data_IF_134207961985
#
_entry.id   IF_134207961985
#
_cell.length_a   1.000
_cell.length_b   1.000
_cell.length_c   1.000
_cell.angle_alpha   90.00
_cell.angle_beta   90.00
_cell.angle_gamma   90.00
#
_symmetry.space_group_name_H-M   'P 1'
#
loop_
_entity.id
_entity.type
_entity.pdbx_description
1 polymer ?
#
# COMPACT_ATOMS: atom_id res chain seq x y z
N UNK A 1 18.30 -7.13 -18.83
CA UNK A 1 16.83 -7.49 -18.52
C UNK A 1 16.62 -7.32 -20.28
N UNK A 2 15.92 -8.66 -20.35
CA UNK A 2 14.93 -8.42 -21.96
C UNK A 2 13.59 -8.47 -21.37
N UNK A 3 12.78 -7.83 -22.80
CA UNK A 3 11.32 -7.97 -23.19
C UNK A 3 10.98 -8.79 -24.32
N UNK A 4 9.96 -9.71 -24.10
CA UNK A 4 9.43 -9.98 -24.96
C UNK A 4 7.94 -9.54 -25.11
N UNK A 5 7.69 -8.60 -26.25
CA UNK A 5 6.22 -7.56 -26.59
C UNK A 5 5.86 -7.56 -28.11
N UNK A 6 4.80 -7.25 -27.88
CA UNK A 6 4.05 -6.64 -29.69
C UNK A 6 4.09 -5.26 -29.54
N UNK A 7 3.88 -4.91 -31.35
CA UNK A 7 3.40 -3.55 -31.52
C UNK A 7 2.02 -3.09 -31.43
N UNK A 8 0.97 -2.81 -30.74
CA UNK A 8 -0.36 -2.24 -30.61
C UNK A 8 -0.38 -0.74 -30.85
N UNK A 9 -1.40 -0.51 -32.23
CA UNK A 9 -1.39 0.89 -32.30
C UNK A 9 -0.39 1.98 -32.19
N UNK A 10 0.82 1.58 -32.82
CA UNK A 10 2.59 2.46 -32.61
C UNK A 10 2.81 2.47 -31.15
N UNK A 11 2.73 1.79 -29.95
CA UNK A 11 2.99 1.60 -28.54
C UNK A 11 3.14 -0.37 -29.14
N UNK A 12 3.68 -0.53 -26.91
CA UNK A 12 4.28 -2.24 -26.96
C UNK A 12 3.35 -2.14 -25.70
N UNK A 13 3.16 -3.93 -26.23
CA UNK A 13 2.38 -4.60 -24.91
C UNK A 13 3.69 -5.22 -24.22
N UNK A 14 3.80 -5.10 -23.68
CA UNK A 14 5.26 -6.31 -22.82
C UNK A 14 4.40 -7.60 -22.50
N UNK A 15 4.39 -8.69 -23.08
CA UNK A 15 4.04 -9.94 -22.81
C UNK A 15 4.59 -11.41 -21.56
N UNK A 16 6.43 -10.89 -21.56
CA UNK A 16 7.09 -11.63 -20.84
C UNK A 16 8.02 -10.72 -20.38
N UNK A 17 9.10 -10.62 -19.67
CA UNK A 17 10.02 -10.24 -18.81
C UNK A 17 10.78 -11.33 -18.48
N UNK A 18 12.53 -11.20 -19.09
CA UNK A 18 13.14 -12.04 -18.22
C UNK A 18 14.04 -10.74 -17.38
N UNK A 19 14.70 -11.45 -15.83
CA UNK A 19 15.60 -10.65 -15.33
C UNK A 19 16.24 -11.22 -14.28
N UNK A 20 17.30 -11.00 -13.50
CA UNK A 20 17.71 -12.38 -12.88
C UNK A 20 17.51 -11.03 -11.41
N UNK A 21 17.10 -10.08 -11.01
CA UNK A 21 16.63 -9.27 -10.17
C UNK A 21 15.03 -9.39 -9.95
N UNK A 22 14.70 -9.92 -8.69
CA UNK A 22 13.19 -9.96 -8.37
C UNK A 22 12.72 -9.05 -8.19
N UNK A 23 13.23 -7.41 -8.06
CA UNK A 23 12.89 -6.44 -8.26
C UNK A 23 12.83 -5.98 -9.70
N UNK A 24 11.93 -5.36 -10.62
CA UNK A 24 11.81 -5.21 -11.75
C UNK A 24 10.80 -3.91 -11.87
N UNK A 25 11.69 -3.18 -12.76
CA UNK A 25 11.17 -1.72 -13.25
C UNK A 25 11.28 -2.03 -14.85
N UNK A 26 9.94 -1.86 -15.19
CA UNK A 26 9.94 -1.79 -16.65
C UNK A 26 10.44 0.00 -17.21
N UNK A 27 10.89 0.06 -18.54
CA UNK A 27 11.24 1.18 -18.89
C UNK A 27 10.03 1.85 -19.45
N UNK A 28 10.34 3.36 -20.01
CA UNK A 28 9.02 4.19 -20.55
C UNK A 28 8.64 3.69 -21.70
N UNK A 29 9.64 3.08 -22.49
CA UNK A 29 9.97 3.25 -23.55
C UNK A 29 10.69 1.61 -24.48
N UNK A 30 10.39 0.85 -25.09
CA UNK A 30 11.09 -0.80 -26.10
C UNK A 30 11.23 0.20 -27.60
N UNK A 31 12.20 0.43 -27.88
CA UNK A 31 12.30 0.58 -29.85
C UNK A 31 11.99 2.01 -30.09
N UNK A 32 11.79 2.73 -28.89
CA UNK A 32 10.91 3.87 -29.31
C UNK A 32 9.79 4.27 -29.07
N UNK A 33 8.73 3.06 -29.03
CA UNK A 33 7.19 3.24 -28.23
C UNK A 33 7.44 3.31 -26.81
N UNK A 34 6.51 3.57 -26.52
CA UNK A 34 5.75 3.93 -25.03
C UNK A 34 5.16 2.02 -24.40
N UNK A 35 5.49 1.84 -23.32
CA UNK A 35 4.99 0.52 -23.17
C UNK A 35 3.58 0.75 -22.05
N UNK A 36 2.62 0.58 -23.24
CA UNK A 36 1.14 0.99 -22.89
C UNK A 36 0.21 0.09 -22.15
N UNK A 37 0.75 -1.29 -21.93
CA UNK A 37 -0.03 -2.29 -21.65
C UNK A 37 0.85 -3.82 -20.79
N UNK A 38 0.54 -4.58 -20.39
CA UNK A 38 1.42 -5.58 -19.13
C UNK A 38 0.20 -6.42 -19.81
N UNK A 39 0.77 -6.91 -21.07
CA UNK A 39 0.17 -8.64 -21.08
C UNK A 39 -0.57 -9.38 -20.29
N UNK A 40 -1.41 -10.11 -21.01
CA UNK A 40 -1.73 -11.72 -20.28
C UNK A 40 -1.27 -12.16 -19.39
N UNK A 41 -0.88 -12.65 -18.41
CA UNK A 41 0.11 -13.89 -17.57
C UNK A 41 1.35 -13.22 -17.38
N UNK A 42 1.74 -11.89 -17.52
CA UNK A 42 3.21 -11.15 -17.95
C UNK A 42 4.05 -11.84 -17.32
N UNK A 43 3.83 -12.07 -16.05
CA UNK A 43 4.59 -12.41 -14.77
C UNK A 43 3.31 -12.94 -13.61
N UNK A 44 3.03 -13.88 -14.89
CA UNK A 44 2.28 -15.14 -13.83
C UNK A 44 2.65 -16.34 -13.78
N UNK A 45 3.18 -17.01 -12.49
CA UNK A 45 3.08 -18.57 -12.60
C UNK A 45 2.53 -19.39 -12.77
N UNK A 46 2.84 -19.61 -14.62
CA UNK A 46 2.21 -20.58 -15.35
C UNK A 46 2.83 -20.80 -16.09
N UNK A 47 2.70 -22.63 -17.21
CA UNK A 47 3.95 -22.48 -17.77
C UNK A 47 2.92 -22.51 -19.24
N UNK A 48 3.68 -21.17 -19.92
CA UNK A 48 3.36 -20.81 -20.96
C UNK A 48 3.39 -21.33 -22.52
N UNK A 49 2.37 -21.77 -22.80
CA UNK A 49 3.08 -22.45 -24.43
C UNK A 49 3.72 -21.16 -24.86
N UNK A 50 5.01 -21.66 -25.57
CA UNK A 50 5.58 -20.81 -26.88
C UNK A 50 5.10 -19.49 -27.20
N UNK A 51 5.50 -18.19 -26.56
CA UNK A 51 4.90 -16.77 -27.26
C UNK A 51 5.14 -16.59 -28.48
N UNK A 52 4.76 -17.08 -29.95
CA UNK A 52 5.38 -16.51 -31.08
C UNK A 52 4.91 -14.68 -31.11
N UNK A 53 6.05 -14.23 -30.89
CA UNK A 53 5.59 -12.87 -30.52
C UNK A 53 7.32 -12.03 -31.22
N UNK A 54 6.71 -11.44 -31.36
CA UNK A 54 8.21 -10.37 -32.40
C UNK A 54 9.50 -9.88 -30.99
N UNK A 55 10.53 -10.41 -31.88
CA UNK A 55 11.53 -10.47 -31.06
C UNK A 55 11.87 -9.71 -29.34
N UNK A 56 12.75 -10.84 -29.33
CA UNK A 56 13.31 -10.67 -27.83
C UNK A 56 14.04 -9.29 -27.71
N UNK A 57 13.96 -8.64 -27.40
CA UNK A 57 14.73 -7.29 -26.48
C UNK A 57 15.53 -6.91 -25.88
N UNK A 58 16.62 -7.02 -25.90
CA UNK A 58 17.51 -6.43 -24.78
C UNK A 58 17.25 -4.98 -24.25
N UNK A 59 16.80 -4.58 -23.16
CA UNK A 59 16.67 -3.33 -22.59
C UNK A 59 18.09 -3.02 -21.76
N UNK A 60 18.54 -3.80 -21.42
CA UNK A 60 19.60 -3.60 -20.71
C UNK A 60 20.33 -4.79 -20.28
N UNK A 61 22.30 -4.62 -20.49
CA UNK A 61 22.89 -5.44 -19.74
C UNK A 61 23.16 -7.00 -20.75
N UNK A 62 23.69 -8.29 -20.32
CA UNK A 62 23.95 -9.69 -21.25
C UNK A 62 22.60 -10.52 -21.08
N UNK A 63 22.16 -11.22 -21.99
CA UNK A 63 21.26 -12.48 -22.22
C UNK A 63 20.97 -12.75 -20.66
N UNK A 64 19.47 -12.54 -19.93
CA UNK A 64 19.46 -13.27 -19.16
C UNK A 64 18.28 -14.41 -19.45
N UNK A 65 18.06 -15.87 -19.09
CA UNK A 65 17.33 -16.64 -19.44
C UNK A 65 16.48 -17.21 -18.26
N UNK A 66 16.54 -16.15 -16.99
CA UNK A 66 15.53 -16.31 -15.91
C UNK A 66 14.59 -15.61 -16.54
N UNK A 67 12.85 -15.92 -16.15
CA UNK A 67 11.88 -15.44 -16.63
C UNK A 67 11.50 -14.91 -14.83
N UNK A 68 11.03 -13.52 -15.16
CA UNK A 68 10.53 -13.17 -14.01
C UNK A 68 8.86 -13.79 -13.73
N UNK A 69 8.66 -14.33 -13.24
CA UNK A 69 7.61 -14.95 -12.98
C UNK A 69 7.67 -15.42 -11.78
N UNK A 70 5.76 -15.20 -11.29
CA UNK A 70 5.62 -15.97 -9.60
C UNK A 70 6.01 -15.94 -8.73
N UNK A 71 6.69 -16.85 -7.88
CA UNK A 71 7.58 -16.33 -6.33
C UNK A 71 8.58 -16.05 -7.03
N UNK A 72 9.43 -15.82 -7.95
CA UNK A 72 10.26 -14.85 -8.05
C UNK A 72 10.27 -13.67 -8.07
N UNK A 73 9.18 -13.05 -8.49
CA UNK A 73 8.90 -11.49 -8.46
C UNK A 73 8.65 -11.10 -7.06
N UNK A 74 9.10 -9.75 -6.88
CA UNK A 74 9.14 -9.38 -5.22
C UNK A 74 8.46 -7.72 -5.56
N UNK A 75 8.89 -6.95 -6.59
CA UNK A 75 8.41 -5.88 -6.98
C UNK A 75 8.74 -5.86 -8.15
N UNK A 76 7.23 -4.55 -8.51
CA UNK A 76 7.02 -4.24 -10.05
C UNK A 76 6.88 -2.78 -10.01
N UNK A 77 8.09 -2.06 -10.45
CA UNK A 77 7.57 -0.81 -11.35
C UNK A 77 7.01 -0.73 -12.77
N UNK A 78 5.71 -0.72 -13.16
CA UNK A 78 5.15 -0.32 -14.09
C UNK A 78 6.06 1.09 -14.54
N UNK A 79 5.75 1.97 -16.03
CA UNK A 79 5.94 2.88 -16.54
C UNK A 79 4.67 3.65 -16.59
N UNK A 80 4.94 5.27 -16.38
CA UNK A 80 3.67 6.09 -16.39
C UNK A 80 2.58 6.40 -17.69
N UNK A 81 3.02 5.51 -18.69
CA UNK A 81 2.49 5.37 -19.83
C UNK A 81 1.36 4.09 -19.87
N UNK A 82 1.32 3.65 -19.01
CA UNK A 82 0.85 1.84 -18.58
C UNK A 82 -0.48 2.10 -18.30
N UNK A 83 -1.81 2.22 -19.37
CA UNK A 83 -2.87 2.49 -19.06
C UNK A 83 -3.88 1.02 -18.84
N UNK A 84 -3.26 -0.23 -19.25
CA UNK A 84 -3.78 -1.42 -19.03
C UNK A 84 -2.73 -2.63 -18.45
N UNK A 85 -3.65 -3.27 -17.52
CA UNK A 85 -3.05 -4.68 -16.93
C UNK A 85 -4.14 -5.40 -17.60
N UNK A 86 -3.46 -6.77 -18.56
CA UNK A 86 -4.34 -7.28 -19.03
C UNK A 86 -4.70 -8.98 -17.89
N UNK A 87 -5.53 -9.54 -18.09
CA UNK A 87 -6.27 -10.77 -17.32
C UNK A 87 -4.95 -11.55 -17.01
N UNK A 88 -5.10 -12.16 -15.47
CA UNK A 88 -3.89 -12.88 -14.66
C UNK A 88 -2.44 -12.27 -14.82
N UNK A 89 -2.14 -11.12 -15.08
CA UNK A 89 -1.13 -10.20 -15.69
C UNK A 89 0.23 -11.08 -14.41
N UNK A 90 -0.57 -10.67 -13.07
CA UNK A 90 0.34 -10.96 -12.09
C UNK A 90 -0.17 -12.51 -11.42
N UNK A 91 -0.96 -13.39 -11.95
CA UNK A 91 -1.99 -14.39 -11.40
C UNK A 91 -0.74 -15.39 -10.35
N UNK A 92 -1.06 -15.70 -9.01
CA UNK A 92 -0.05 -16.83 -8.47
C UNK A 92 1.87 -15.94 -8.03
N UNK A 93 1.62 -14.73 -8.43
CA UNK A 93 2.86 -13.97 -8.03
C UNK A 93 2.89 -13.92 -6.44
N UNK A 94 3.38 -15.06 -5.24
CA UNK A 94 2.85 -15.07 -4.07
C UNK A 94 4.43 -14.25 -3.39
N UNK A 95 4.86 -13.90 -3.52
CA UNK A 95 6.09 -13.24 -3.52
C UNK A 95 5.91 -11.81 -3.40
N UNK A 96 5.23 -11.31 -4.36
CA UNK A 96 4.92 -9.38 -4.66
C UNK A 96 4.36 -8.98 -3.76
N UNK A 97 5.31 -8.03 -3.17
CA UNK A 97 4.71 -7.62 -1.92
C UNK A 97 4.41 -6.31 -2.43
N UNK A 98 4.84 -5.37 -3.20
CA UNK A 98 5.09 -3.80 -4.18
C UNK A 98 5.18 -4.03 -5.36
N UNK A 99 4.00 -3.22 -5.88
CA UNK A 99 3.46 -2.63 -7.06
C UNK A 99 3.51 -1.16 -7.35
N UNK A 100 4.06 -0.34 -8.02
CA UNK A 100 4.35 0.84 -8.55
C UNK A 100 3.42 0.86 -9.92
N UNK A 101 2.62 1.65 -9.79
CA UNK A 101 1.85 2.15 -11.06
C UNK A 101 1.55 3.87 -11.61
N UNK A 102 1.65 4.12 -12.97
CA UNK A 102 1.45 5.61 -13.43
C UNK A 102 -0.02 5.57 -12.81
N UNK A 103 -0.74 7.20 -12.61
CA UNK A 103 -2.05 7.44 -12.75
C UNK A 103 -2.91 6.98 -13.39
N UNK A 104 -2.48 6.72 -15.20
CA UNK A 104 -3.32 6.20 -15.83
C UNK A 104 -3.88 4.82 -15.68
N UNK A 105 -3.21 3.98 -15.05
CA UNK A 105 -3.61 2.41 -15.39
C UNK A 105 -5.23 2.79 -14.87
N UNK A 106 -5.74 2.53 -16.07
CA UNK A 106 -7.31 2.36 -15.74
C UNK A 106 -7.83 1.00 -16.15
N UNK A 107 -7.41 0.39 -16.83
CA UNK A 107 -8.09 -0.83 -17.31
C UNK A 107 -7.81 -2.20 -16.52
N UNK A 108 -7.88 -2.51 -15.59
CA UNK A 108 -7.74 -3.72 -15.17
C UNK A 108 -8.43 -4.69 -15.18
N UNK A 109 -7.61 -5.53 -15.96
CA UNK A 109 -8.29 -7.36 -16.60
C UNK A 109 -8.95 -8.14 -15.27
N UNK A 110 -9.17 -8.99 -15.41
CA UNK A 110 -9.74 -10.48 -14.33
C UNK A 110 -8.23 -10.99 -13.67
N UNK A 111 -8.67 -11.56 -12.51
CA UNK A 111 -7.71 -12.61 -12.10
C UNK A 111 -6.46 -11.84 -12.11
N UNK A 112 -5.95 -10.28 -12.15
CA UNK A 112 -4.91 -9.83 -11.80
C UNK A 112 -4.13 -10.04 -10.95
N UNK A 113 -4.53 -10.06 -9.74
CA UNK A 113 -3.94 -10.39 -8.18
C UNK A 113 -4.14 -11.07 -7.74
N UNK A 114 -4.36 -12.40 -8.39
CA UNK A 114 -5.54 -13.47 -7.98
C UNK A 114 -3.93 -14.61 -7.37
N UNK A 115 -3.97 -15.32 -6.03
CA UNK A 115 -3.00 -15.38 -5.05
C UNK A 115 -1.64 -15.01 -5.24
N UNK A 116 -1.31 -13.30 -4.86
CA UNK A 116 -0.45 -12.35 -4.85
C UNK A 116 -0.39 -12.17 -3.10
N UNK A 117 -0.41 -13.22 -2.44
CA UNK A 117 -0.69 -13.32 -0.99
C UNK A 117 0.45 -12.38 -0.14
N UNK A 118 1.41 -11.62 -1.00
CA UNK A 118 2.15 -11.11 -0.17
C UNK A 118 2.00 -9.33 -0.82
N UNK A 119 0.88 -8.92 -1.76
CA UNK A 119 0.65 -7.34 -2.09
C UNK A 119 0.17 -6.70 -1.30
N UNK A 120 0.93 -5.62 -0.32
CA UNK A 120 0.14 -5.44 0.92
C UNK A 120 0.49 -3.59 0.91
N UNK A 121 1.38 -3.18 -0.34
CA UNK A 121 1.95 -2.03 -0.88
C UNK A 121 1.52 -1.90 -2.08
N UNK A 122 0.46 -1.05 -2.26
CA UNK A 122 0.95 -0.27 -4.25
C UNK A 122 1.07 1.28 -3.41
N UNK A 123 1.95 1.67 -4.89
CA UNK A 123 2.30 2.52 -4.99
C UNK A 123 1.52 3.76 -6.61
N UNK A 124 1.20 4.68 -6.48
CA UNK A 124 0.29 4.82 -7.30
C UNK A 124 1.05 6.20 -7.58
N UNK A 125 1.77 6.98 -8.81
CA UNK A 125 2.11 7.82 -9.17
C UNK A 125 1.42 8.80 -9.64
N UNK A 126 1.07 9.46 -8.86
CA UNK A 126 -0.20 10.77 -8.76
C UNK A 126 -0.54 11.56 -7.48
N UNK A 127 -1.40 12.46 -7.40
CA UNK A 127 -2.24 12.69 -6.42
C UNK A 127 -3.28 12.09 -6.28
N UNK A 128 -3.37 11.82 -4.80
CA UNK A 128 -4.86 11.53 -4.20
C UNK A 128 -6.19 12.28 -4.72
N UNK A 129 -6.12 13.46 -4.65
CA UNK A 129 -7.12 14.21 -5.44
C UNK A 129 -7.30 14.16 -6.83
N UNK A 130 -6.32 13.58 -7.66
CA UNK A 130 -6.55 13.75 -9.13
C UNK A 130 -7.08 12.56 -9.03
N UNK A 131 -7.96 12.44 -10.95
CA UNK A 131 -8.25 11.29 -11.63
C UNK A 131 -7.02 10.30 -11.37
N UNK A 132 -7.46 9.60 -11.03
CA UNK A 132 -6.30 7.77 -11.28
C UNK A 132 -6.70 6.67 -11.29
N UNK A 133 -5.88 5.30 -11.67
CA UNK A 133 -6.16 4.05 -12.15
C UNK A 133 -6.71 3.37 -10.23
N UNK A 134 -6.68 3.78 -8.85
CA UNK A 134 -6.72 3.60 -7.95
C UNK A 134 -7.83 2.94 -7.31
N UNK A 135 -9.45 3.06 -8.15
CA UNK A 135 -9.95 2.82 -8.06
C UNK A 135 -10.48 1.32 -8.38
N UNK A 136 -9.72 1.53 -9.78
CA UNK A 136 -9.95 0.15 -10.57
C UNK A 136 -9.00 -1.12 -9.94
N UNK A 137 -7.73 -0.57 -9.66
CA UNK A 137 -6.74 -1.49 -8.83
C UNK A 137 -7.46 -1.71 -7.73
N UNK A 138 -7.87 -1.11 -6.76
CA UNK A 138 -8.39 -1.80 -5.50
C UNK A 138 -9.63 -2.50 -6.00
N UNK A 139 -10.33 -2.48 -6.45
CA UNK A 139 -11.17 -3.55 -7.09
C UNK A 139 -11.03 -5.41 -7.60
N UNK A 140 -9.59 -5.07 -7.87
CA UNK A 140 -9.16 -6.48 -7.88
C UNK A 140 -8.21 -7.08 -6.42
N UNK A 141 -8.15 -6.47 -5.69
CA UNK A 141 -7.38 -6.57 -3.90
C UNK A 141 -8.18 -6.50 -3.14
N UNK A 142 -8.94 -7.77 -2.37
CA UNK A 142 -9.75 -7.61 -1.44
C UNK A 142 -9.43 -7.78 0.31
N UNK A 143 -7.84 -8.09 0.48
CA UNK A 143 -7.12 -8.23 1.30
C UNK A 143 -6.59 -6.95 1.55
N UNK A 144 -5.68 -6.39 3.01
CA UNK A 144 -5.23 -5.66 3.55
C UNK A 144 -4.39 -4.49 2.40
N UNK A 145 -4.42 -3.13 2.01
CA UNK A 145 -3.56 -3.12 0.99
C UNK A 145 -3.18 -1.96 1.52
N UNK A 146 -1.48 -1.15 1.61
CA UNK A 146 -1.66 0.46 1.88
C UNK A 146 -1.19 1.16 0.60
N UNK A 147 -2.06 2.38 0.09
CA UNK A 147 -2.02 2.75 -1.16
C UNK A 147 -1.47 4.23 -0.90
N UNK A 148 -0.10 4.28 -1.26
CA UNK A 148 1.08 5.50 -1.29
C UNK A 148 0.65 6.32 -2.58
N UNK A 149 0.01 7.78 -2.67
CA UNK A 149 0.18 8.58 -3.33
C UNK A 149 1.70 9.63 -2.90
N UNK A 150 1.39 10.21 -4.05
CA UNK A 150 2.80 10.89 -3.89
C UNK A 150 2.51 12.36 -2.77
N UNK A 151 1.20 12.33 -2.63
CA UNK A 151 0.82 13.47 -1.24
C UNK A 151 0.46 12.63 -0.10
N UNK A 152 -0.48 11.26 -0.49
CA UNK A 152 -1.43 11.02 0.91
C UNK A 152 -0.71 9.11 1.10
N UNK A 153 -1.13 8.79 2.04
CA UNK A 153 -1.04 7.30 2.37
C UNK A 153 -2.26 7.08 2.54
N UNK A 154 -3.45 5.81 2.29
CA UNK A 154 -4.52 5.22 2.19
C UNK A 154 -4.38 3.61 2.57
N UNK A 155 -4.67 3.14 4.02
CA UNK A 155 -4.99 1.87 4.14
C UNK A 155 -6.32 1.36 4.17
N UNK A 156 -6.09 0.22 2.88
CA UNK A 156 -7.26 -0.39 2.66
C UNK A 156 -7.53 -1.71 3.19
N UNK A 157 -8.79 -1.63 4.40
CA UNK A 157 -8.45 -3.16 4.80
C UNK A 157 -8.83 -4.10 4.57
N UNK A 158 -8.42 -5.42 5.08
CA UNK A 158 -10.04 -6.34 4.28
C UNK A 158 -11.28 -6.76 4.07
N UNK A 159 -11.52 -7.39 3.34
CA UNK A 159 -13.23 -7.61 3.11
C UNK A 159 -13.25 -8.75 2.44
N UNK A 160 -14.50 -9.12 2.87
CA UNK A 160 -14.86 -10.71 2.52
C UNK A 160 -16.43 -10.80 1.92
N UNK A 161 -16.46 -11.26 0.97
CA UNK A 161 -17.74 -11.22 -0.25
C UNK A 161 -18.40 -12.67 -0.28
N UNK A 162 -19.71 -12.71 0.29
CA UNK A 162 -20.75 -14.29 0.55
C UNK A 162 -21.88 -13.71 -0.30
N UNK A 163 -22.15 -15.15 -0.61
CA UNK A 163 -23.89 -15.04 -0.72
C UNK A 163 -24.41 -16.06 -0.23
N UNK A 164 -25.34 -15.38 0.98
CA UNK A 164 -26.06 -16.13 2.11
C UNK A 164 -27.10 -16.63 1.47
N UNK A 165 -27.89 -17.84 2.08
CA UNK A 165 -29.49 -18.04 0.76
C UNK A 165 -30.32 -17.40 2.10
N UNK A 166 -31.08 -16.60 1.66
CA UNK A 166 -31.44 -15.75 2.76
C UNK A 166 -33.54 -16.22 2.25
N UNK A 167 -33.89 -17.08 1.25
CA UNK A 167 -35.51 -17.46 1.15
C UNK A 167 -35.11 -19.05 0.14
N UNK A 168 -36.25 -19.63 0.30
CA UNK A 168 -36.53 -21.01 0.19
C UNK A 168 -36.22 -21.60 -1.56
N UNK A 169 -36.17 -20.59 -2.35
CA UNK A 169 -35.95 -20.45 -3.61
C UNK A 169 -34.57 -20.29 -4.46
N UNK A 170 -33.57 -20.44 -3.52
CA UNK A 170 -31.80 -19.94 -3.62
C UNK A 170 -32.03 -18.62 -4.27
N UNK A 171 -32.54 -17.94 -3.53
CA UNK A 171 -32.54 -16.45 -3.44
C UNK A 171 -31.69 -15.62 -2.42
N UNK A 172 -29.85 -15.65 -2.98
CA UNK A 172 -28.82 -15.14 -2.42
C UNK A 172 -28.91 -13.78 -2.11
N UNK A 173 -28.23 -13.69 -1.25
CA UNK A 173 -27.98 -12.18 -0.18
C UNK A 173 -26.71 -12.21 -0.89
N UNK A 174 -26.24 -10.95 -1.08
CA UNK A 174 -25.02 -10.54 -1.00
C UNK A 174 -24.75 -10.15 0.44
N UNK A 175 -23.72 -10.95 1.24
CA UNK A 175 -23.45 -10.32 2.57
C UNK A 175 -21.85 -9.88 1.89
N UNK A 176 -21.58 -8.68 2.75
CA UNK A 176 -20.53 -8.01 2.79
C UNK A 176 -19.96 -7.72 3.98
N UNK A 177 -18.17 -8.53 4.97
CA UNK A 177 -17.90 -8.48 5.81
C UNK A 177 -16.69 -8.16 5.89
N UNK A 178 -16.40 -6.85 6.43
CA UNK A 178 -15.21 -5.46 6.57
C UNK A 178 -15.50 -4.72 6.47
N UNK A 179 -14.83 -3.54 6.50
CA UNK A 179 -15.09 -1.94 6.22
C UNK A 179 -14.31 -1.97 5.07
N UNK A 180 -13.25 -2.50 4.95
CA UNK A 180 -12.80 -2.63 3.30
C UNK A 180 -13.22 -2.56 2.11
N UNK A 181 -14.72 -2.79 2.13
CA UNK A 181 -15.33 -2.89 0.97
C UNK A 181 -16.07 -1.18 0.96
N UNK A 182 -16.55 -0.84 1.52
CA UNK A 182 -16.91 0.66 2.17
C UNK A 182 -15.37 1.62 1.25
N UNK A 183 -14.63 1.36 2.22
CA UNK A 183 -12.95 2.32 1.66
C UNK A 183 -12.89 2.27 0.13
N UNK A 184 -13.33 0.88 -0.01
CA UNK A 184 -13.13 1.17 -1.61
C UNK A 184 -14.11 1.82 -2.50
N UNK A 185 -15.27 2.06 -1.76
CA UNK A 185 -15.95 2.99 -2.61
C UNK A 185 -15.90 4.40 -2.40
N UNK A 186 -15.15 4.62 -1.87
CA UNK A 186 -14.49 6.14 -1.18
C UNK A 186 -13.69 7.03 -2.22
N UNK A 187 -14.85 6.74 -3.83
CA UNK A 187 -13.91 7.62 -5.00
C UNK A 187 -15.41 8.15 -5.56
N UNK A 188 -14.91 9.65 -5.92
CA UNK A 188 -15.59 10.46 -6.67
C UNK A 188 -14.83 10.86 -7.83
N UNK A 189 -15.62 10.48 -9.25
CA UNK A 189 -15.13 11.22 -10.00
C UNK A 189 -13.64 10.62 -10.54
N UNK A 190 -13.09 9.27 -10.26
CA UNK A 190 -11.77 8.72 -10.02
C UNK A 190 -10.87 9.38 -9.23
N UNK A 191 -10.89 10.31 -8.45
CA UNK A 191 -10.63 10.82 -7.06
C UNK A 191 -10.85 10.03 -5.85
N UNK A 192 -10.26 9.84 -4.80
CA UNK A 192 -10.23 9.58 -3.61
C UNK A 192 -10.90 10.75 -3.28
N UNK A 193 -11.99 10.17 -2.38
CA UNK A 193 -13.09 10.81 -1.42
C UNK A 193 -12.93 10.53 0.15
N UNK A 194 -11.91 11.64 0.17
CA UNK A 194 -11.32 11.87 1.88
C UNK A 194 -12.30 11.91 2.69
N UNK A 195 -13.41 12.81 2.23
CA UNK A 195 -14.45 12.79 3.88
C UNK A 195 -15.31 11.64 3.69
N UNK A 196 -15.72 10.37 2.33
CA UNK A 196 -16.50 9.66 2.77
C UNK A 196 -15.66 8.54 3.16
N UNK A 197 -14.18 8.46 3.04
CA UNK A 197 -13.15 7.78 3.43
C UNK A 197 -13.03 7.88 5.17
N UNK A 198 -12.89 8.84 5.30
CA UNK A 198 -12.83 9.10 6.68
C UNK A 198 -13.70 9.30 7.88
N UNK A 199 -15.51 9.00 7.06
CA UNK A 199 -16.31 9.03 7.77
C UNK A 199 -16.63 7.47 8.70
N UNK A 200 -15.96 6.60 7.47
CA UNK A 200 -16.14 4.90 7.21
C UNK A 200 -15.77 4.77 9.17
N UNK A 201 -14.78 5.43 9.38
CA UNK A 201 -13.77 4.99 10.86
C UNK A 201 -15.05 4.89 12.36
N UNK A 202 -15.90 5.66 12.09
CA UNK A 202 -16.70 5.19 13.05
C UNK A 202 -17.54 4.23 13.44
N UNK A 203 -17.99 3.69 12.10
CA UNK A 203 -18.14 2.42 11.56
C UNK A 203 -17.08 1.18 11.92
N UNK A 204 -16.27 1.38 11.35
CA UNK A 204 -15.18 0.43 11.53
C UNK A 204 -14.84 0.23 12.97
N UNK A 205 -14.74 1.21 13.98
CA UNK A 205 -14.49 1.01 15.58
C UNK A 205 -15.53 -0.05 16.33
N UNK A 206 -17.00 -0.34 15.54
CA UNK A 206 -17.12 -1.55 15.97
C UNK A 206 -17.10 -2.69 15.87
N UNK A 207 -16.59 -2.62 14.43
CA UNK A 207 -16.59 -4.60 13.71
C UNK A 207 -14.90 -4.28 13.27
N UNK A 208 -14.14 -3.68 13.19
CA UNK A 208 -13.12 -3.68 12.58
C UNK A 208 -11.70 -4.14 14.13
N UNK A 209 -10.47 -4.83 13.94
CA UNK A 209 -9.73 -4.62 15.01
C UNK A 209 -8.78 -3.90 15.54
N UNK A 210 -8.13 -3.78 16.21
CA UNK A 210 -7.11 -2.83 16.66
C UNK A 210 -5.91 -2.06 15.17
N UNK A 211 -5.40 -3.42 15.00
CA UNK A 211 -4.57 -3.39 13.85
C UNK A 211 -5.29 -2.65 12.87
N UNK A 212 -6.33 -3.18 12.23
CA UNK A 212 -6.70 -2.24 10.87
C UNK A 212 -6.95 -0.46 11.24
N UNK A 213 -7.40 -0.41 12.51
CA UNK A 213 -7.85 0.77 13.02
C UNK A 213 -7.11 1.81 13.18
N UNK A 214 -5.61 1.63 14.02
CA UNK A 214 -4.56 2.19 14.26
C UNK A 214 -3.88 2.15 12.50
N UNK A 215 -3.81 1.52 12.00
CA UNK A 215 -3.41 1.84 10.62
C UNK A 215 -4.41 2.92 9.66
N UNK A 216 -5.78 2.97 9.52
CA UNK A 216 -6.45 3.78 8.80
C UNK A 216 -6.39 4.62 10.07
N UNK A 217 -6.13 5.16 10.94
CA UNK A 217 -5.94 6.36 11.82
C UNK A 217 -4.41 6.89 11.47
N UNK A 218 -3.07 6.23 11.77
CA UNK A 218 -2.00 6.67 11.14
C UNK A 218 -1.78 7.08 10.27
N UNK A 219 -2.10 6.15 9.35
CA UNK A 219 -1.82 7.06 8.01
C UNK A 219 -2.42 8.07 7.18
N UNK A 220 -3.64 8.23 8.05
CA UNK A 220 -4.51 9.79 7.50
C UNK A 220 -4.08 10.68 8.56
N UNK A 221 -3.52 10.54 10.09
CA UNK A 221 -3.31 11.89 10.45
C UNK A 221 -1.56 12.19 9.96
N UNK A 222 -0.72 11.32 9.31
CA UNK A 222 0.35 11.51 8.67
C UNK A 222 0.72 12.32 7.23
N UNK A 223 -0.92 11.77 7.01
CA UNK A 223 -0.45 12.89 5.72
C UNK A 223 -2.20 13.67 5.53
N UNK A 224 -2.44 14.35 6.62
CA UNK A 224 -3.58 14.66 6.35
C UNK A 224 -4.43 15.65 5.57
N UNK A 225 -4.78 15.29 4.42
CA UNK A 225 -4.80 15.89 3.19
C UNK A 225 -6.42 15.56 2.96
N UNK A 226 -6.97 16.76 2.69
CA UNK A 226 -8.57 16.61 2.84
C UNK A 226 -9.31 16.20 4.76
N UNK A 227 -8.46 16.04 5.10
CA UNK A 227 -8.77 15.55 6.71
C UNK A 227 -9.89 16.79 7.78
N UNK A 228 -10.90 16.30 7.84
CA UNK A 228 -11.77 17.33 8.82
C UNK A 228 -11.24 17.39 10.18
N UNK A 229 -11.14 18.89 10.66
CA UNK A 229 -10.63 18.31 12.68
C UNK A 229 -12.31 17.31 13.22
N UNK A 230 -12.87 17.81 12.96
CA UNK A 230 -13.79 16.11 13.54
C UNK A 230 -13.35 14.89 13.22
N UNK A 231 -13.20 14.27 12.30
CA UNK A 231 -12.25 13.49 11.66
C UNK A 231 -11.06 13.06 12.10
N UNK A 232 -10.44 14.69 11.98
CA UNK A 232 -9.21 13.98 12.74
C UNK A 232 -9.17 14.16 14.62
N UNK A 233 -10.13 14.63 15.34
CA UNK A 233 -10.26 14.26 16.73
C UNK A 233 -10.35 13.18 16.96
N UNK A 234 -11.38 12.02 15.86
CA UNK A 234 -11.92 11.10 15.70
C UNK A 234 -10.67 10.11 16.09
N UNK A 235 -9.73 10.32 14.97
CA UNK A 235 -8.45 9.79 14.62
C UNK A 235 -7.86 9.36 16.13
N UNK A 236 -7.78 10.52 16.48
CA UNK A 236 -6.77 10.67 17.84
C UNK A 236 -6.92 10.39 19.05
N UNK A 237 -8.69 10.11 19.26
CA UNK A 237 -9.28 10.24 20.24
C UNK A 237 -9.01 8.83 20.72
N UNK A 238 -9.35 7.07 19.36
CA UNK A 238 -9.07 6.01 19.01
C UNK A 238 -7.73 5.72 19.60
N UNK A 239 -7.19 6.33 18.77
CA UNK A 239 -5.39 6.36 18.89
C UNK A 239 -4.90 5.97 20.60
N UNK A 240 -5.21 7.64 21.30
CA UNK A 240 -5.16 7.86 22.63
C UNK A 240 -5.60 6.77 23.39
N UNK A 241 -6.58 5.66 23.38
CA UNK A 241 -7.32 4.57 23.72
C UNK A 241 -6.88 3.81 23.84
N UNK A 242 -5.64 3.69 22.76
CA UNK A 242 -4.79 1.77 22.46
C UNK A 242 -3.41 2.19 22.01
N UNK A 243 -2.88 2.85 23.17
CA UNK A 243 -1.16 3.20 23.24
C UNK A 243 -0.20 1.96 23.43
N UNK A 244 -0.60 0.88 23.65
CA UNK A 244 0.23 -0.25 24.02
C UNK A 244 -0.38 -1.57 22.24
N UNK A 245 -1.66 -1.24 21.96
CA UNK A 245 -1.32 -1.65 20.74
C UNK A 245 -0.60 -0.81 19.31
N UNK A 246 -0.63 0.48 19.19
CA UNK A 246 0.31 1.47 18.66
C UNK A 246 1.82 1.03 18.95
N UNK A 247 1.79 0.57 20.24
CA UNK A 247 3.40 0.15 20.27
C UNK A 247 3.79 -1.58 19.55
N UNK A 248 2.78 -2.45 20.09
CA UNK A 248 2.93 -3.87 19.28
C UNK A 248 2.83 -3.22 17.64
N UNK A 249 1.76 -2.92 17.23
CA UNK A 249 2.40 -2.87 15.59
C UNK A 249 3.58 -2.18 15.28
N UNK A 250 3.98 -1.20 15.82
CA UNK A 250 5.46 -0.34 15.37
C UNK A 250 6.69 -1.48 15.84
N UNK A 251 6.29 -2.03 16.80
CA UNK A 251 7.68 -3.18 16.84
C UNK A 251 7.79 -4.40 15.82
N UNK A 252 6.42 -4.90 15.66
CA UNK A 252 6.67 -5.93 14.56
C UNK A 252 6.73 -5.84 13.55
N UNK A 253 6.62 -4.45 12.86
CA UNK A 253 6.87 -3.93 11.62
C UNK A 253 7.88 -3.05 11.26
N UNK A 254 8.39 -2.91 12.70
CA UNK A 254 9.97 -1.89 12.90
C UNK A 254 9.32 -0.51 12.47
N UNK A 255 8.00 0.09 12.43
CA UNK A 255 7.36 1.22 12.03
C UNK A 255 8.20 2.25 12.67
N UNK A 256 9.15 3.15 12.60
CA UNK A 256 10.28 4.11 13.30
C UNK A 256 9.48 5.46 13.35
N UNK A 257 9.17 5.66 12.24
CA UNK A 257 8.35 6.92 12.08
C UNK A 257 7.03 6.77 12.39
N UNK A 258 5.93 6.01 12.84
CA UNK A 258 4.99 5.72 13.31
C UNK A 258 5.35 5.66 14.92
N UNK A 259 6.03 5.33 15.61
CA UNK A 259 6.70 4.98 17.12
C UNK A 259 6.52 7.02 17.07
N UNK A 260 7.39 7.86 16.32
CA UNK A 260 7.97 8.84 16.54
C UNK A 260 6.84 9.48 16.14
N UNK A 261 6.02 9.61 15.88
CA UNK A 261 4.72 10.56 15.35
C UNK A 261 4.00 10.39 16.53
N UNK A 262 3.89 9.27 17.01
CA UNK A 262 2.71 8.68 18.08
C UNK A 262 3.08 9.28 19.37
N UNK A 263 4.21 9.22 19.60
CA UNK A 263 4.82 9.77 20.68
C UNK A 263 5.32 11.23 21.06
N UNK A 264 5.15 12.10 20.30
CA UNK A 264 5.40 13.14 19.63
C UNK A 264 4.36 14.22 19.62
N UNK A 265 3.23 13.74 19.14
CA UNK A 265 2.14 14.31 18.65
C UNK A 265 1.03 13.55 19.54
N UNK A 266 0.40 12.39 18.91
CA UNK A 266 -1.05 11.74 19.28
C UNK A 266 -1.22 11.69 21.03
N UNK A 267 0.04 10.92 21.48
CA UNK A 267 0.48 10.42 22.34
C UNK A 267 1.01 11.25 23.74
N UNK A 268 1.18 12.57 23.03
CA UNK A 268 2.36 13.60 23.67
C UNK A 268 1.31 14.53 25.25
N UNK A 269 2.25 15.20 25.97
CA UNK A 269 1.31 16.09 26.92
C UNK A 269 1.14 14.51 28.40
N UNK A 270 1.55 13.94 28.11
CA UNK A 270 1.34 12.69 29.15
C UNK A 270 -0.18 11.98 29.29
N UNK A 271 -0.14 11.87 28.17
CA UNK A 271 -1.59 10.39 27.64
C UNK A 271 -0.86 9.10 27.61
N UNK A 272 0.45 8.85 28.10
CA UNK A 272 1.01 7.48 27.83
C UNK A 272 1.05 7.35 29.40
N UNK A 273 0.29 6.27 29.90
CA UNK A 273 0.47 5.38 31.49
C UNK A 273 2.09 5.35 31.42
N UNK A 274 3.26 5.22 32.64
CA UNK A 274 4.23 5.31 32.77
C UNK A 274 4.13 4.35 32.87
N UNK A 275 3.39 2.88 32.72
CA UNK A 275 3.37 1.26 32.92
C UNK A 275 3.53 0.90 31.51
N UNK A 276 2.54 1.71 31.27
CA UNK A 276 2.53 1.16 29.50
C UNK A 276 3.60 1.24 28.57
N UNK A 277 4.37 2.92 28.90
CA UNK A 277 5.52 2.68 28.14
C UNK A 277 7.10 1.92 29.03
N UNK A 278 6.72 1.71 30.31
CA UNK A 278 7.98 0.64 30.89
C UNK A 278 7.93 -0.61 29.87
N UNK A 279 6.78 -0.93 29.87
CA UNK A 279 6.30 -2.58 29.59
C UNK A 279 6.69 -2.46 27.74
N UNK A 280 6.77 -1.54 27.11
CA UNK A 280 6.92 -1.55 25.74
C UNK A 280 8.20 -1.20 25.91
N UNK A 281 9.15 -0.35 26.07
CA UNK A 281 10.43 -0.23 26.42
C UNK A 281 11.55 -1.72 26.66
N UNK A 282 10.83 -2.23 27.69
CA UNK A 282 11.44 -3.80 28.01
C UNK A 282 11.31 -4.81 26.66
N UNK A 283 9.96 -4.57 26.10
CA UNK A 283 10.18 -5.28 25.28
C UNK A 283 11.17 -5.24 24.34
N UNK A 284 10.76 -3.57 24.02
CA UNK A 284 11.63 -3.37 22.63
C UNK A 284 13.19 -3.70 22.70
N UNK A 285 14.03 -3.52 23.91
CA UNK A 285 14.96 -4.26 23.80
C UNK A 285 15.36 -5.52 24.15
N UNK A 286 14.41 -6.19 24.56
CA UNK A 286 14.56 -7.89 24.60
C UNK A 286 14.31 -8.34 23.33
N UNK A 287 13.38 -7.42 22.43
CA UNK A 287 13.83 -7.65 20.60
C UNK A 287 14.19 -6.84 20.01
N UNK A 288 15.06 -6.71 20.42
CA UNK A 288 16.81 -5.99 19.56
C UNK A 288 16.25 -4.53 19.02
N UNK A 289 15.41 -4.26 19.35
CA UNK A 289 14.79 -2.59 18.50
C UNK A 289 15.41 -1.48 19.34
N UNK A 290 16.39 -1.16 19.35
CA UNK A 290 17.52 0.21 19.55
C UNK A 290 17.02 1.37 19.33
N UNK A 291 16.47 1.60 18.16
CA UNK A 291 15.94 2.74 17.74
C UNK A 291 14.54 2.92 18.43
N UNK A 292 13.51 2.16 18.66
CA UNK A 292 12.38 2.11 19.17
C UNK A 292 12.50 2.89 20.37
N UNK A 293 13.49 1.98 21.43
CA UNK A 293 13.63 2.11 22.69
C UNK A 293 13.98 3.44 22.86
N UNK A 294 14.97 3.91 21.86
CA UNK A 294 15.57 5.06 22.23
C UNK A 294 14.67 6.28 21.95
N UNK A 295 13.58 6.24 21.08
CA UNK A 295 12.51 7.27 20.78
C UNK A 295 11.27 7.23 22.24
N UNK A 296 10.93 5.74 22.94
CA UNK A 296 10.75 5.81 23.85
C UNK A 296 11.13 6.58 25.21
N UNK A 297 12.40 6.38 25.45
CA UNK A 297 13.32 7.17 26.63
C UNK A 297 13.39 8.74 26.18
N UNK A 298 13.58 8.89 24.95
CA UNK A 298 13.48 10.76 24.90
C UNK A 298 11.64 11.08 25.03
N UNK A 299 10.92 10.35 24.77
CA UNK A 299 9.37 10.68 25.14
C UNK A 299 9.01 11.17 26.52
N UNK A 300 8.88 12.73 26.59
CA UNK A 300 8.28 13.36 27.66
C UNK A 300 9.52 13.65 28.69
N UNK A 301 10.68 14.06 27.94
CA UNK A 301 11.83 14.45 28.66
C UNK A 301 11.71 16.08 27.55
N UNK A 302 11.27 17.15 28.67
CA UNK A 302 11.12 18.68 28.59
C UNK A 302 12.58 18.56 27.78
N UNK A 303 12.70 19.50 26.75
CA UNK A 303 13.71 20.08 26.13
C UNK A 303 14.66 20.83 27.21
N UNK A 304 15.31 20.70 28.17
CA UNK A 304 16.30 21.31 29.31
C UNK A 304 16.64 22.03 27.86
N UNK A 305 16.78 23.40 28.39
CA UNK A 305 17.04 24.87 27.94
C UNK A 305 18.51 24.97 26.45
N UNK A 306 17.41 25.29 25.65
CA UNK A 306 18.47 26.06 25.26
C UNK A 306 19.39 26.89 25.55
N UNK A 307 20.67 27.07 25.97
CA UNK A 307 21.55 27.89 26.20
C UNK A 307 21.38 28.95 25.39
N UNK A 308 20.58 30.09 25.97
CA UNK A 308 21.08 31.42 25.24
C UNK A 308 22.43 31.49 25.63
N UNK A 309 23.59 31.37 24.11
CA UNK A 309 24.30 31.77 23.74
C UNK A 309 24.01 33.62 23.92
N UNK A 310 24.85 34.04 25.43
CA UNK A 310 24.80 35.42 25.05
C UNK A 310 26.89 35.71 24.57
N UNK A 311 26.60 36.40 23.42
CA UNK A 311 27.87 36.89 22.94
C UNK A 311 27.44 38.42 22.60
N UNK A 312 28.14 39.13 24.17
CA UNK A 312 28.60 40.67 24.30
C UNK A 312 29.60 40.62 23.55
N UNK A 313 29.67 41.49 22.64
CA UNK A 313 30.96 42.42 21.77
C UNK A 313 30.83 43.99 21.90
N UNK A 314 31.72 44.43 22.50
CA UNK A 314 32.08 46.27 22.61
C UNK A 314 31.86 46.69 21.22
#
# INVERSE_FOLDING_TARGET
MELIWNEQNQNAVVHEVRSDSPEITLPETVEGRKIVAVGAYCFSDRKRKETNQNGITTVMGEPCDHSAQGEFVEKITLPDAVERIENAAFFNCKKLYALEVGKRTTEIGSDVFNNCSALHKVRIRGKAGEETGAKQLLARISWDVEVQFDDAVLFYPEYYEGYDTIAPAHIFGLNIEGEGFRARQCFREGKVDFEAYDSIFEKACAEENDRVLVHMAMDRLMTPIGLTEKNRLRYEKYLVSVPEKIFEICLKNRKLEWLKFSVNSVLAGGKIETTVKEKALVTYVQQDWTEGAAVLLAAGRKKEGGKKARYEFE
#
